data_IF_040208053490
#
_entry.id   IF_040208053490
#
_cell.length_a   1.000
_cell.length_b   1.000
_cell.length_c   1.000
_cell.angle_alpha   90.00
_cell.angle_beta   90.00
_cell.angle_gamma   90.00
#
_symmetry.space_group_name_H-M   'P 1'
#
loop_
_entity.id
_entity.type
_entity.pdbx_description
1 polymer ?
2 non-polymer ?
3 water ?
#
# COMPACT_ATOMS: atom_id res chain seq x y z
N UNK A 2 2.42 13.49 -16.25
CA UNK A 2 3.46 12.77 -15.49
C UNK A 2 3.55 13.35 -14.07
N UNK A 3 3.96 14.63 -13.85
CA UNK A 3 4.09 15.17 -12.48
C UNK A 3 2.78 15.17 -11.69
N UNK A 4 1.68 15.49 -12.36
CA UNK A 4 0.32 15.50 -11.76
C UNK A 4 -0.01 14.07 -11.31
N UNK A 5 0.26 13.11 -12.18
CA UNK A 5 0.05 11.67 -11.92
C UNK A 5 0.96 11.23 -10.77
N UNK A 6 2.23 11.63 -10.74
CA UNK A 6 3.16 11.24 -9.64
C UNK A 6 2.65 11.79 -8.29
N UNK A 7 2.17 13.03 -8.25
CA UNK A 7 1.71 13.68 -6.99
C UNK A 7 0.35 13.11 -6.57
N UNK A 8 -0.49 12.68 -7.50
CA UNK A 8 -1.71 11.90 -7.14
C UNK A 8 -1.33 10.60 -6.45
N UNK A 9 -0.35 9.88 -7.01
CA UNK A 9 0.16 8.59 -6.47
C UNK A 9 0.66 8.81 -5.04
N UNK A 10 1.54 9.79 -4.85
CA UNK A 10 2.10 10.15 -3.52
C UNK A 10 0.95 10.45 -2.54
N UNK A 11 -0.02 11.31 -2.90
CA UNK A 11 -1.11 11.74 -1.99
C UNK A 11 -1.99 10.52 -1.63
N UNK A 12 -2.18 9.63 -2.59
CA UNK A 12 -2.96 8.40 -2.33
C UNK A 12 -2.15 7.51 -1.39
N UNK A 13 -0.85 7.40 -1.60
CA UNK A 13 0.02 6.53 -0.78
C UNK A 13 0.01 6.97 0.70
N UNK A 14 0.13 8.27 0.95
CA UNK A 14 0.03 8.91 2.30
C UNK A 14 -1.29 8.50 3.00
N UNK A 15 -2.41 8.55 2.28
CA UNK A 15 -3.75 8.20 2.82
C UNK A 15 -3.80 6.71 3.13
N UNK A 16 -3.18 5.85 2.29
CA UNK A 16 -3.09 4.38 2.56
C UNK A 16 -2.29 4.13 3.85
N UNK A 17 -1.18 4.84 4.03
CA UNK A 17 -0.34 4.75 5.25
C UNK A 17 -1.10 5.24 6.49
N UNK A 18 -1.77 6.38 6.43
CA UNK A 18 -2.50 6.93 7.60
C UNK A 18 -3.63 5.96 7.98
N UNK A 19 -4.42 5.50 7.01
CA UNK A 19 -5.53 4.55 7.29
C UNK A 19 -4.94 3.26 7.85
N UNK A 20 -3.86 2.75 7.25
CA UNK A 20 -3.16 1.56 7.76
C UNK A 20 -2.68 1.73 9.20
N UNK A 21 -1.98 2.82 9.49
CA UNK A 21 -1.40 3.11 10.83
C UNK A 21 -2.51 3.09 11.89
N UNK A 22 -3.63 3.73 11.60
CA UNK A 22 -4.85 3.81 12.45
C UNK A 22 -5.39 2.40 12.74
N UNK A 23 -5.47 1.53 11.73
CA UNK A 23 -6.07 0.17 11.88
C UNK A 23 -5.11 -0.71 12.67
N UNK A 24 -3.82 -0.40 12.62
CA UNK A 24 -2.79 -1.16 13.36
C UNK A 24 -3.02 -1.00 14.86
N UNK A 25 -3.53 0.15 15.30
CA UNK A 25 -3.79 0.41 16.74
C UNK A 25 -4.98 -0.41 17.26
N UNK A 26 -5.76 -1.08 16.40
CA UNK A 26 -7.07 -1.70 16.78
C UNK A 26 -7.07 -3.20 16.50
N UNK A 27 -7.60 -3.98 17.44
CA UNK A 27 -7.80 -5.45 17.30
C UNK A 27 -8.96 -5.69 16.32
N UNK A 28 -9.88 -4.73 16.17
CA UNK A 28 -10.95 -4.76 15.13
C UNK A 28 -11.18 -3.36 14.57
N UNK A 29 -11.38 -3.26 13.26
CA UNK A 29 -11.65 -1.98 12.56
C UNK A 29 -13.00 -2.09 11.86
N UNK A 30 -13.69 -0.97 11.67
CA UNK A 30 -14.99 -0.94 10.96
C UNK A 30 -14.79 -1.35 9.51
N UNK A 31 -15.80 -2.01 8.90
CA UNK A 31 -15.79 -2.29 7.47
C UNK A 31 -15.53 -1.03 6.64
N UNK A 32 -16.06 0.09 7.12
CA UNK A 32 -15.93 1.44 6.53
C UNK A 32 -14.43 1.83 6.43
N UNK A 33 -13.64 1.67 7.49
CA UNK A 33 -12.21 2.07 7.51
C UNK A 33 -11.41 1.10 6.63
N UNK A 34 -11.69 -0.19 6.78
CA UNK A 34 -11.04 -1.29 6.01
C UNK A 34 -11.22 -1.07 4.51
N UNK A 35 -12.43 -0.67 4.07
CA UNK A 35 -12.77 -0.53 2.63
C UNK A 35 -12.21 0.80 2.11
N UNK A 36 -12.16 1.85 2.94
CA UNK A 36 -11.45 3.12 2.58
C UNK A 36 -9.97 2.82 2.26
N UNK A 37 -9.32 2.05 3.12
CA UNK A 37 -7.90 1.63 3.01
C UNK A 37 -7.74 0.84 1.70
N UNK A 38 -8.60 -0.14 1.47
CA UNK A 38 -8.55 -1.02 0.28
C UNK A 38 -8.73 -0.22 -1.01
N UNK A 39 -9.72 0.65 -1.05
CA UNK A 39 -10.08 1.46 -2.24
C UNK A 39 -8.98 2.51 -2.52
N UNK A 40 -8.34 3.02 -1.48
CA UNK A 40 -7.13 3.90 -1.64
C UNK A 40 -5.97 3.05 -2.19
N UNK A 41 -5.74 1.86 -1.66
CA UNK A 41 -4.66 0.95 -2.13
C UNK A 41 -4.83 0.67 -3.64
N UNK A 42 -6.06 0.46 -4.10
CA UNK A 42 -6.34 0.16 -5.53
C UNK A 42 -5.96 1.36 -6.41
N UNK A 43 -6.29 2.56 -5.95
CA UNK A 43 -6.00 3.79 -6.72
C UNK A 43 -4.50 4.08 -6.70
N UNK A 44 -3.79 3.69 -5.64
CA UNK A 44 -2.31 3.84 -5.57
C UNK A 44 -1.68 2.87 -6.57
N UNK A 45 -2.13 1.62 -6.56
CA UNK A 45 -1.68 0.59 -7.53
C UNK A 45 -1.90 1.11 -8.97
N UNK A 46 -3.09 1.63 -9.30
CA UNK A 46 -3.52 2.00 -10.68
C UNK A 46 -2.75 3.25 -11.18
N UNK A 47 -2.60 4.29 -10.37
CA UNK A 47 -1.76 5.46 -10.73
C UNK A 47 -0.29 5.03 -10.94
N UNK A 48 0.27 4.13 -10.12
CA UNK A 48 1.64 3.63 -10.35
C UNK A 48 1.79 3.00 -11.73
N UNK A 49 0.94 2.02 -12.05
CA UNK A 49 0.93 1.29 -13.34
C UNK A 49 0.93 2.31 -14.48
N UNK A 50 0.09 3.31 -14.32
CA UNK A 50 -0.18 4.36 -15.33
C UNK A 50 1.09 5.19 -15.59
N UNK A 51 1.95 5.37 -14.59
CA UNK A 51 3.24 6.10 -14.73
C UNK A 51 4.22 5.30 -15.59
N UNK A 52 4.12 3.97 -15.60
CA UNK A 52 4.96 3.13 -16.51
C UNK A 52 4.41 3.15 -17.95
N UNK A 53 3.20 3.68 -18.19
CA UNK A 53 2.70 4.00 -19.57
C UNK A 53 3.62 5.06 -20.19
N UNK A 60 16.16 4.79 -12.13
CA UNK A 60 16.73 3.42 -12.12
C UNK A 60 15.62 2.44 -12.50
N UNK A 61 15.67 1.79 -13.69
CA UNK A 61 14.72 0.72 -13.99
C UNK A 61 14.70 -0.32 -12.88
N UNK A 62 15.84 -0.50 -12.21
CA UNK A 62 16.07 -1.54 -11.19
C UNK A 62 15.31 -1.18 -9.90
N UNK A 63 15.28 0.10 -9.52
CA UNK A 63 14.52 0.57 -8.34
C UNK A 63 13.02 0.47 -8.63
N UNK A 64 12.61 0.86 -9.84
CA UNK A 64 11.19 0.76 -10.29
C UNK A 64 10.73 -0.69 -10.20
N UNK A 65 11.58 -1.62 -10.64
CA UNK A 65 11.23 -3.07 -10.69
C UNK A 65 11.03 -3.58 -9.26
N UNK A 66 11.93 -3.24 -8.33
CA UNK A 66 11.85 -3.71 -6.93
C UNK A 66 10.56 -3.16 -6.28
N UNK A 67 10.28 -1.87 -6.45
CA UNK A 67 9.09 -1.14 -5.93
C UNK A 67 7.82 -1.85 -6.46
N UNK A 68 7.72 -2.04 -7.78
CA UNK A 68 6.54 -2.71 -8.38
C UNK A 68 6.35 -4.08 -7.73
N UNK A 69 7.38 -4.93 -7.82
CA UNK A 69 7.36 -6.28 -7.21
C UNK A 69 6.85 -6.22 -5.76
N UNK A 70 7.40 -5.33 -4.93
CA UNK A 70 7.01 -5.17 -3.50
C UNK A 70 5.53 -4.76 -3.38
N UNK A 71 5.09 -3.81 -4.20
CA UNK A 71 3.67 -3.36 -4.24
C UNK A 71 2.71 -4.55 -4.52
N UNK A 72 3.13 -5.49 -5.37
CA UNK A 72 2.30 -6.69 -5.68
C UNK A 72 2.20 -7.56 -4.41
N UNK A 73 3.35 -7.83 -3.77
CA UNK A 73 3.42 -8.64 -2.54
C UNK A 73 2.54 -8.01 -1.46
N UNK A 74 2.56 -6.69 -1.28
CA UNK A 74 1.71 -6.04 -0.24
C UNK A 74 0.24 -6.23 -0.64
N UNK A 75 -0.12 -5.92 -1.90
CA UNK A 75 -1.50 -6.13 -2.40
C UNK A 75 -1.96 -7.58 -2.16
N UNK A 76 -1.15 -8.60 -2.47
CA UNK A 76 -1.55 -10.02 -2.32
C UNK A 76 -1.78 -10.37 -0.84
N UNK A 77 -0.97 -9.86 0.11
CA UNK A 77 -1.17 -10.10 1.57
C UNK A 77 -2.51 -9.45 1.97
N UNK A 78 -2.83 -8.27 1.41
CA UNK A 78 -4.12 -7.57 1.54
C UNK A 78 -5.30 -8.42 1.07
N UNK A 79 -5.23 -9.02 -0.12
CA UNK A 79 -6.27 -9.91 -0.71
C UNK A 79 -6.63 -11.03 0.29
N UNK A 80 -5.62 -11.61 0.95
CA UNK A 80 -5.80 -12.67 1.98
C UNK A 80 -6.49 -12.13 3.23
N UNK A 81 -6.16 -10.92 3.67
CA UNK A 81 -6.71 -10.32 4.92
C UNK A 81 -8.18 -9.94 4.69
N UNK A 82 -8.55 -9.80 3.42
CA UNK A 82 -9.91 -9.44 2.97
C UNK A 82 -10.92 -10.56 3.27
N UNK A 83 -10.46 -11.80 3.33
CA UNK A 83 -11.28 -13.03 3.58
C UNK A 83 -11.64 -13.22 5.06
N UNK A 84 -11.04 -12.45 5.97
CA UNK A 84 -11.03 -12.69 7.43
C UNK A 84 -11.71 -11.52 8.14
N UNK A 85 -12.68 -11.81 8.99
CA UNK A 85 -13.26 -10.87 9.98
C UNK A 85 -12.15 -10.36 10.92
N UNK A 86 -11.19 -11.19 11.31
CA UNK A 86 -10.03 -10.74 12.13
C UNK A 86 -8.72 -11.35 11.61
N UNK A 87 -7.67 -10.56 11.56
CA UNK A 87 -6.37 -10.98 10.97
C UNK A 87 -5.34 -11.20 12.10
N UNK A 88 -4.78 -12.42 12.17
CA UNK A 88 -3.64 -12.85 13.01
C UNK A 88 -2.54 -11.80 12.95
N UNK A 89 -1.87 -11.47 14.08
CA UNK A 89 -0.93 -10.35 14.11
C UNK A 89 0.34 -10.66 13.30
N UNK A 90 0.50 -11.93 12.90
CA UNK A 90 1.61 -12.48 12.06
C UNK A 90 1.40 -12.11 10.59
N UNK A 91 0.16 -12.22 10.09
CA UNK A 91 -0.23 -11.73 8.74
C UNK A 91 -0.19 -10.20 8.74
N UNK A 92 -0.59 -9.58 9.84
CA UNK A 92 -0.61 -8.10 9.97
C UNK A 92 0.83 -7.55 9.91
N UNK A 93 1.78 -8.27 10.52
CA UNK A 93 3.22 -7.88 10.57
C UNK A 93 3.83 -8.06 9.19
N UNK A 94 3.58 -9.19 8.54
CA UNK A 94 4.10 -9.47 7.17
C UNK A 94 3.74 -8.30 6.24
N UNK A 95 2.48 -7.85 6.30
CA UNK A 95 1.87 -6.78 5.46
C UNK A 95 2.50 -5.42 5.80
N UNK A 96 2.61 -5.09 7.08
CA UNK A 96 3.22 -3.81 7.48
C UNK A 96 4.67 -3.76 7.01
N UNK A 97 5.38 -4.88 7.12
CA UNK A 97 6.83 -4.99 6.82
C UNK A 97 7.02 -4.74 5.32
N UNK A 98 6.32 -5.50 4.46
CA UNK A 98 6.37 -5.34 2.99
C UNK A 98 5.95 -3.91 2.67
N UNK A 99 4.88 -3.39 3.31
CA UNK A 99 4.40 -2.01 3.08
C UNK A 99 5.53 -0.98 3.33
N UNK A 100 6.24 -1.02 4.46
CA UNK A 100 7.33 -0.03 4.73
C UNK A 100 8.40 -0.11 3.62
N UNK A 101 8.70 -1.31 3.16
CA UNK A 101 9.67 -1.51 2.05
C UNK A 101 9.18 -0.81 0.78
N UNK A 102 7.87 -0.79 0.50
CA UNK A 102 7.30 -0.12 -0.71
C UNK A 102 7.42 1.41 -0.59
N UNK A 103 7.14 1.95 0.59
CA UNK A 103 7.25 3.40 0.90
C UNK A 103 8.71 3.85 0.78
N UNK A 104 9.64 3.10 1.39
CA UNK A 104 11.11 3.35 1.38
C UNK A 104 11.61 3.44 -0.07
N UNK A 105 11.27 2.46 -0.91
CA UNK A 105 11.71 2.42 -2.34
C UNK A 105 11.07 3.55 -3.13
N UNK A 106 9.82 3.90 -2.85
CA UNK A 106 9.19 5.04 -3.54
C UNK A 106 9.93 6.35 -3.27
N UNK A 107 10.21 6.62 -2.00
CA UNK A 107 10.93 7.84 -1.51
C UNK A 107 12.36 7.86 -2.08
N UNK A 108 13.01 6.70 -2.23
CA UNK A 108 14.40 6.62 -2.75
C UNK A 108 14.39 7.02 -4.23
N UNK A 109 13.21 7.05 -4.84
CA UNK A 109 13.12 7.41 -6.28
C UNK A 109 13.15 8.93 -6.47
N UNK A 110 12.80 9.72 -5.45
CA UNK A 110 12.92 11.21 -5.49
C UNK A 110 14.39 11.59 -5.70
N UNK A 111 15.23 11.31 -4.70
CA UNK A 111 16.70 11.58 -4.78
C UNK A 111 17.25 11.06 -6.11
X LIG B 1 6.90 6.57 -6.42
X LIG B 1 4.30 4.51 -2.87
X LIG B 1 2.75 1.10 -6.01
X LIG B 1 5.29 3.23 -9.56
X LIG B 1 6.30 6.38 -5.18
X LIG B 1 6.38 7.17 -4.03
X LIG B 1 5.67 6.60 -3.05
X LIG B 1 5.12 5.43 -3.53
X LIG B 1 5.47 7.11 -1.67
X LIG B 1 7.12 8.45 -3.94
X LIG B 1 6.21 9.54 -4.52
X LIG B 1 6.75 10.94 -4.33
X LIG B 1 6.86 11.68 -5.30
X LIG B 1 7.08 11.37 -3.22
X LIG B 1 3.64 3.38 -3.38
X LIG B 1 2.80 2.50 -2.65
X LIG B 1 2.37 1.53 -3.50
X LIG B 1 2.93 1.85 -4.82
X LIG B 1 2.48 2.57 -1.20
X LIG B 1 1.49 0.39 -3.21
X LIG B 1 0.93 -0.28 -4.21
X LIG B 1 3.35 1.29 -7.26
X LIG B 1 3.33 0.45 -8.36
X LIG B 1 4.05 1.05 -9.35
X LIG B 1 4.52 2.30 -8.88
X LIG B 1 2.64 -0.88 -8.45
X LIG B 1 4.29 0.52 -10.68
X LIG B 1 4.11 -0.77 -10.89
X LIG B 1 5.96 4.32 -9.00
X LIG B 1 6.87 5.20 -9.71
X LIG B 1 7.33 6.13 -8.86
X LIG B 1 6.70 5.83 -7.58
X LIG B 1 7.21 5.06 -11.14
X LIG B 1 8.30 7.24 -9.16
X LIG B 1 7.66 8.48 -9.75
X LIG B 1 8.60 9.41 -10.49
X LIG B 1 8.15 10.39 -11.06
X LIG B 1 9.82 9.26 -10.56
X LIG B 1 5.52 5.37 -4.79
X LIG B 1 3.63 2.94 -4.63
X LIG B 1 4.09 2.34 -7.63
X LIG B 1 5.93 4.75 -7.76
X LIG B 1 4.81 3.91 -6.24
X LIG C 1 -5.64 -4.67 4.99
X LIG C 1 -3.49 -3.02 0.97
X LIG C 1 -0.32 -0.55 3.66
X LIG C 1 -2.35 -2.19 7.59
X LIG C 1 -5.33 -4.40 3.67
X LIG C 1 -6.08 -4.85 2.56
X LIG C 1 -5.48 -4.36 1.42
X LIG C 1 -4.34 -3.65 1.84
X LIG C 1 -5.85 -4.52 -0.05
X LIG C 1 -7.34 -5.67 2.65
X LIG C 1 -8.52 -4.84 3.14
X LIG C 1 -9.31 -5.51 4.25
X LIG C 1 -8.81 -6.38 4.95
X LIG C 1 -10.48 -5.18 4.50
X LIG C 1 -2.43 -2.20 1.35
X LIG C 1 -1.53 -1.63 0.42
X LIG C 1 -0.65 -0.94 1.20
X LIG C 1 -1.01 -1.15 2.60
X LIG C 1 -1.60 -1.79 -1.10
X LIG C 1 0.50 -0.08 0.93
X LIG C 1 0.73 0.34 -0.25
X LIG C 1 -0.56 -0.72 4.99
X LIG C 1 0.17 -0.20 6.08
X LIG C 1 -0.42 -0.72 7.20
X LIG C 1 -1.52 -1.51 6.77
X LIG C 1 1.38 0.74 6.04
X LIG C 1 -0.10 -0.46 8.62
X LIG C 1 0.74 0.50 9.02
X LIG C 1 -3.39 -3.01 7.16
X LIG C 1 -4.20 -3.75 8.14
X LIG C 1 -5.13 -4.43 7.42
X LIG C 1 -4.87 -4.11 6.00
X LIG C 1 -4.05 -3.74 9.65
X LIG C 1 -6.16 -5.37 8.01
X LIG C 1 -7.28 -4.62 8.71
X LIG C 1 -8.10 -5.48 9.65
X LIG C 1 -8.97 -4.87 10.28
X LIG C 1 -7.93 -6.71 9.80
X LIG C 1 -4.26 -3.63 3.20
X LIG C 1 -2.07 -1.90 2.60
X LIG C 1 -1.57 -1.48 5.44
X LIG C 1 -3.80 -3.25 5.90
X LIG C 1 -3.01 -2.51 4.33
#
# INVERSE_FOLDING_TARGET
GSPELREKHRALAEQVYATGQEMLKNTSNSPELREKHRALAEQVYATGQEMLKNGSVSPSPELREKHRALAEQVYATGQEMLKNTSNSPELREKHRALAEQVYATGQEMLKN
HEM CHA CHB CHC CHD C1A C2A C3A C4A CMA CAA CBA CGA O1A O2A C1B C2B C3B C4B CMB CAB CBB C1C C2C C3C C4C CMC CAC CBC C1D C2D C3D C4D CMD CAD CBD CGD O1D O2D NA NB NC ND FE
HEM CHA CHB CHC CHD C1A C2A C3A C4A CMA CAA CBA CGA O1A O2A C1B C2B C3B C4B CMB CAB CBB C1C C2C C3C C4C CMC CAC CBC C1D C2D C3D C4D CMD CAD CBD CGD O1D O2D NA NB NC ND FE
#
